data_IF_111653516555
#
_entry.id   IF_111653516555
#
_cell.length_a   1.000
_cell.length_b   1.000
_cell.length_c   1.000
_cell.angle_alpha   90.00
_cell.angle_beta   90.00
_cell.angle_gamma   90.00
#
_symmetry.space_group_name_H-M   'P 1'
#
loop_
_entity.id
_entity.type
_entity.pdbx_description
1 polymer ?
2 non-polymer ?
3 non-polymer ?
4 water ?
#
# COMPACT_ATOMS: atom_id res chain seq x y z
N UNK A 5 29.65 -7.53 0.26
CA UNK A 5 29.69 -6.08 0.06
C UNK A 5 28.68 -5.63 -1.01
N UNK A 6 28.76 -6.23 -2.22
CA UNK A 6 27.89 -5.95 -3.36
C UNK A 6 26.53 -6.63 -3.19
N UNK A 7 26.45 -7.63 -2.26
CA UNK A 7 25.23 -8.38 -1.92
C UNK A 7 24.18 -7.46 -1.29
N UNK A 8 24.63 -6.43 -0.54
CA UNK A 8 23.74 -5.45 0.07
C UNK A 8 23.24 -4.44 -0.97
N UNK A 9 24.06 -4.10 -1.99
CA UNK A 9 23.65 -3.18 -3.06
C UNK A 9 22.48 -3.80 -3.87
N UNK A 10 22.43 -5.15 -3.91
CA UNK A 10 21.36 -5.92 -4.55
C UNK A 10 20.08 -5.85 -3.71
N UNK A 11 20.20 -5.77 -2.37
CA UNK A 11 19.06 -5.66 -1.46
C UNK A 11 18.41 -4.27 -1.53
N UNK A 12 19.21 -3.24 -1.88
CA UNK A 12 18.79 -1.84 -2.02
C UNK A 12 18.01 -1.68 -3.35
N UNK A 13 18.54 -2.26 -4.46
CA UNK A 13 17.91 -2.25 -5.78
C UNK A 13 16.52 -2.93 -5.70
N UNK A 14 16.40 -3.97 -4.84
CA UNK A 14 15.17 -4.71 -4.56
C UNK A 14 14.23 -3.91 -3.65
N UNK A 15 14.79 -3.07 -2.77
CA UNK A 15 13.98 -2.25 -1.86
C UNK A 15 13.36 -1.07 -2.62
N UNK A 16 14.19 -0.32 -3.38
CA UNK A 16 13.80 0.86 -4.16
C UNK A 16 12.76 0.51 -5.22
N UNK A 17 12.81 -0.73 -5.75
CA UNK A 17 11.86 -1.24 -6.73
C UNK A 17 10.54 -1.54 -6.04
N UNK A 18 10.58 -2.40 -4.99
CA UNK A 18 9.44 -2.79 -4.17
C UNK A 18 8.69 -1.57 -3.64
N UNK A 19 9.40 -0.45 -3.46
CA UNK A 19 8.79 0.80 -3.00
C UNK A 19 8.00 1.45 -4.13
N UNK A 20 8.54 1.42 -5.37
CA UNK A 20 7.89 2.02 -6.54
C UNK A 20 6.62 1.24 -6.91
N UNK A 21 6.70 -0.12 -6.94
CA UNK A 21 5.59 -1.05 -7.19
C UNK A 21 4.43 -0.78 -6.22
N UNK A 22 4.76 -0.57 -4.95
CA UNK A 22 3.81 -0.31 -3.88
C UNK A 22 3.12 1.04 -3.94
N UNK A 23 3.85 2.12 -4.26
CA UNK A 23 3.31 3.48 -4.37
C UNK A 23 2.44 3.60 -5.65
N UNK A 24 2.80 2.81 -6.68
CA UNK A 24 2.10 2.69 -7.96
C UNK A 24 0.76 1.97 -7.72
N UNK A 25 0.79 0.91 -6.91
CA UNK A 25 -0.40 0.14 -6.54
C UNK A 25 -1.34 1.01 -5.72
N UNK A 26 -0.80 1.87 -4.85
CA UNK A 26 -1.61 2.77 -4.04
C UNK A 26 -2.27 3.81 -4.93
N UNK A 27 -1.52 4.33 -5.93
CA UNK A 27 -2.03 5.33 -6.85
C UNK A 27 -3.25 4.78 -7.60
N UNK A 28 -3.04 3.62 -8.25
CA UNK A 28 -4.00 2.92 -9.07
C UNK A 28 -5.16 2.32 -8.25
N UNK A 29 -4.98 2.10 -6.95
CA UNK A 29 -6.07 1.64 -6.06
C UNK A 29 -6.89 2.84 -5.64
N UNK A 30 -6.25 4.04 -5.53
CA UNK A 30 -6.95 5.29 -5.21
C UNK A 30 -7.72 5.75 -6.44
N UNK A 31 -7.21 5.41 -7.63
CA UNK A 31 -7.86 5.70 -8.91
C UNK A 31 -9.12 4.86 -9.08
N UNK A 32 -9.02 3.57 -8.75
CA UNK A 32 -10.12 2.64 -8.81
C UNK A 32 -11.23 3.00 -7.81
N UNK A 33 -10.89 3.46 -6.60
CA UNK A 33 -11.87 3.84 -5.56
C UNK A 33 -12.61 5.14 -5.87
N UNK A 34 -11.89 6.10 -6.45
CA UNK A 34 -12.43 7.40 -6.86
C UNK A 34 -13.49 7.18 -7.96
N UNK A 35 -13.16 6.30 -8.96
CA UNK A 35 -14.07 5.94 -10.05
C UNK A 35 -15.35 5.26 -9.53
N UNK A 36 -15.25 4.40 -8.49
CA UNK A 36 -16.39 3.72 -7.83
C UNK A 36 -17.24 4.79 -7.17
N UNK A 37 -16.60 5.80 -6.53
CA UNK A 37 -17.39 6.89 -5.96
C UNK A 37 -18.15 7.60 -7.10
N UNK A 38 -17.49 7.76 -8.26
CA UNK A 38 -18.05 8.35 -9.47
C UNK A 38 -19.21 7.58 -10.05
N UNK A 39 -19.15 6.21 -10.13
CA UNK A 39 -20.30 5.46 -10.65
C UNK A 39 -21.44 5.39 -9.63
N UNK A 40 -21.12 5.38 -8.36
CA UNK A 40 -22.16 5.40 -7.33
C UNK A 40 -23.04 6.66 -7.45
N UNK A 41 -22.42 7.86 -7.42
CA UNK A 41 -23.11 9.15 -7.47
C UNK A 41 -23.86 9.30 -8.79
N UNK A 42 -23.23 8.93 -9.95
CA UNK A 42 -23.84 9.01 -11.30
C UNK A 42 -25.03 8.09 -11.43
N UNK A 43 -24.95 6.88 -10.85
CA UNK A 43 -26.05 5.94 -10.83
C UNK A 43 -27.20 6.49 -9.96
N UNK A 44 -26.85 7.16 -8.84
CA UNK A 44 -27.83 7.73 -7.91
C UNK A 44 -28.62 8.90 -8.54
N UNK A 45 -27.94 9.74 -9.35
CA UNK A 45 -28.60 10.83 -10.08
C UNK A 45 -29.63 10.21 -11.03
N UNK A 46 -29.21 9.17 -11.80
CA UNK A 46 -30.09 8.44 -12.70
C UNK A 46 -31.32 7.88 -12.00
N UNK A 47 -31.17 7.28 -10.81
CA UNK A 47 -32.35 6.73 -10.10
C UNK A 47 -33.23 7.85 -9.59
N UNK A 48 -32.63 9.00 -9.20
CA UNK A 48 -33.38 10.17 -8.70
C UNK A 48 -34.28 10.81 -9.78
N UNK A 49 -33.80 10.89 -11.04
CA UNK A 49 -34.61 11.43 -12.13
C UNK A 49 -35.81 10.49 -12.40
N UNK A 50 -35.65 9.16 -12.16
CA UNK A 50 -36.72 8.18 -12.29
C UNK A 50 -37.79 8.47 -11.27
N UNK A 51 -37.38 8.77 -10.02
CA UNK A 51 -38.27 9.10 -8.89
C UNK A 51 -39.07 10.39 -9.16
N UNK A 52 -38.50 11.33 -9.96
CA UNK A 52 -39.16 12.58 -10.34
C UNK A 52 -40.27 12.30 -11.38
N UNK A 53 -39.95 11.51 -12.43
CA UNK A 53 -40.87 11.12 -13.50
C UNK A 53 -41.80 9.92 -13.20
N UNK A 54 -42.39 9.91 -11.99
CA UNK A 54 -43.15 8.78 -11.45
C UNK A 54 -44.37 9.22 -10.61
N UNK A 55 -44.49 10.54 -10.30
CA UNK A 55 -45.58 11.12 -9.50
C UNK A 55 -46.98 11.00 -10.19
N UNK A 56 -48.08 10.65 -9.48
CA UNK A 56 -48.22 10.39 -8.02
C UNK A 56 -47.53 9.10 -7.55
N UNK A 57 -48.03 7.91 -7.96
CA UNK A 57 -47.51 6.57 -7.65
C UNK A 57 -48.21 5.54 -8.55
N UNK A 58 -47.45 4.85 -9.43
CA UNK A 58 -48.07 3.90 -10.37
C UNK A 58 -47.27 2.60 -10.58
N UNK A 59 -47.97 1.45 -10.44
CA UNK A 59 -47.55 0.05 -10.64
C UNK A 59 -46.27 -0.39 -9.86
N UNK A 60 -46.08 0.15 -8.65
CA UNK A 60 -44.98 -0.22 -7.76
C UNK A 60 -43.89 0.80 -7.50
N UNK A 61 -44.23 1.90 -6.79
CA UNK A 61 -43.25 2.93 -6.42
C UNK A 61 -42.42 2.45 -5.22
N UNK A 62 -43.02 1.60 -4.36
CA UNK A 62 -42.40 1.03 -3.17
C UNK A 62 -41.34 0.00 -3.54
N UNK A 63 -41.42 -0.56 -4.75
CA UNK A 63 -40.45 -1.52 -5.25
C UNK A 63 -39.46 -0.84 -6.24
N UNK A 64 -39.43 0.51 -6.24
CA UNK A 64 -38.52 1.33 -7.06
C UNK A 64 -37.65 2.13 -6.09
N UNK A 65 -38.27 2.69 -5.03
CA UNK A 65 -37.58 3.44 -3.99
C UNK A 65 -36.70 2.49 -3.18
N UNK A 66 -37.16 1.23 -2.93
CA UNK A 66 -36.41 0.20 -2.20
C UNK A 66 -35.17 -0.24 -3.00
N UNK A 67 -35.30 -0.46 -4.33
CA UNK A 67 -34.24 -0.90 -5.25
C UNK A 67 -33.18 0.18 -5.30
N UNK A 68 -33.61 1.41 -5.54
CA UNK A 68 -32.74 2.58 -5.59
C UNK A 68 -32.05 2.88 -4.28
N UNK A 69 -32.70 2.49 -3.18
CA UNK A 69 -32.15 2.68 -1.84
C UNK A 69 -31.01 1.71 -1.56
N UNK A 70 -31.30 0.41 -1.63
CA UNK A 70 -30.28 -0.58 -1.35
C UNK A 70 -29.22 -0.70 -2.44
N UNK A 71 -29.38 -0.04 -3.60
CA UNK A 71 -28.33 0.01 -4.63
C UNK A 71 -27.23 0.95 -4.16
N UNK A 72 -27.64 2.06 -3.54
CA UNK A 72 -26.72 3.05 -3.02
C UNK A 72 -25.95 2.50 -1.83
N UNK A 73 -26.62 1.68 -0.98
CA UNK A 73 -26.06 1.01 0.17
C UNK A 73 -24.97 0.04 -0.28
N UNK A 74 -25.21 -0.77 -1.36
CA UNK A 74 -24.20 -1.70 -1.89
C UNK A 74 -22.92 -0.95 -2.34
N UNK A 75 -23.08 0.09 -3.18
CA UNK A 75 -22.01 0.99 -3.65
C UNK A 75 -21.28 1.60 -2.44
N UNK A 76 -22.04 2.12 -1.46
CA UNK A 76 -21.54 2.78 -0.25
C UNK A 76 -20.65 1.82 0.57
N UNK A 77 -21.16 0.61 0.86
CA UNK A 77 -20.45 -0.40 1.66
C UNK A 77 -19.23 -0.97 0.90
N UNK A 78 -19.37 -1.31 -0.40
CA UNK A 78 -18.28 -1.83 -1.25
C UNK A 78 -17.07 -0.85 -1.24
N UNK A 79 -17.31 0.46 -1.48
CA UNK A 79 -16.25 1.50 -1.46
C UNK A 79 -15.57 1.54 -0.07
N UNK A 80 -16.36 1.55 1.00
CA UNK A 80 -15.84 1.60 2.36
C UNK A 80 -15.00 0.36 2.72
N UNK A 81 -15.48 -0.86 2.38
CA UNK A 81 -14.75 -2.12 2.62
C UNK A 81 -13.39 -2.12 1.87
N UNK A 82 -13.31 -1.41 0.76
CA UNK A 82 -12.04 -1.31 0.06
C UNK A 82 -11.15 -0.26 0.71
N UNK A 83 -11.77 0.82 1.26
CA UNK A 83 -11.07 1.89 1.96
C UNK A 83 -10.49 1.39 3.31
N UNK A 84 -11.34 0.77 4.16
CA UNK A 84 -10.99 0.24 5.49
C UNK A 84 -10.23 -1.11 5.42
N UNK A 85 -10.25 -1.76 4.26
CA UNK A 85 -9.61 -3.06 4.06
C UNK A 85 -8.30 -2.95 3.33
N UNK A 86 -8.33 -3.29 2.06
CA UNK A 86 -7.17 -3.37 1.16
C UNK A 86 -6.40 -2.04 0.98
N UNK A 87 -7.06 -0.86 1.13
CA UNK A 87 -6.33 0.41 0.96
C UNK A 87 -5.55 0.75 2.25
N UNK A 88 -6.17 0.56 3.42
CA UNK A 88 -5.52 0.80 4.69
C UNK A 88 -4.30 -0.17 4.85
N UNK A 89 -4.50 -1.47 4.56
CA UNK A 89 -3.46 -2.50 4.60
C UNK A 89 -2.28 -2.09 3.72
N UNK A 90 -2.54 -1.47 2.58
CA UNK A 90 -1.50 -1.05 1.66
C UNK A 90 -0.81 0.23 2.17
N UNK A 91 -1.54 1.11 2.90
CA UNK A 91 -0.97 2.35 3.42
C UNK A 91 0.02 2.04 4.54
N UNK A 92 -0.39 1.16 5.48
CA UNK A 92 0.42 0.73 6.62
C UNK A 92 1.69 -0.02 6.10
N UNK A 93 1.55 -0.88 5.06
CA UNK A 93 2.67 -1.59 4.44
C UNK A 93 3.68 -0.59 3.84
N UNK A 94 3.21 0.51 3.23
CA UNK A 94 4.08 1.52 2.62
C UNK A 94 4.70 2.46 3.65
N UNK A 95 4.12 2.50 4.84
CA UNK A 95 4.61 3.32 5.94
C UNK A 95 5.90 2.78 6.54
N UNK A 96 6.24 1.51 6.21
CA UNK A 96 7.45 0.80 6.62
C UNK A 96 8.68 1.35 5.93
N UNK A 97 8.49 1.88 4.73
CA UNK A 97 9.54 2.29 3.82
C UNK A 97 10.32 3.58 4.22
N UNK A 98 9.72 4.72 4.67
CA UNK A 98 10.54 5.92 4.96
C UNK A 98 11.60 5.74 6.05
N UNK A 99 11.36 4.88 7.05
CA UNK A 99 12.34 4.66 8.11
C UNK A 99 13.51 3.81 7.58
N UNK A 100 13.20 2.71 6.83
CA UNK A 100 14.21 1.85 6.22
C UNK A 100 15.08 2.70 5.26
N UNK A 101 14.46 3.69 4.57
CA UNK A 101 15.11 4.62 3.63
C UNK A 101 16.23 5.42 4.30
N UNK A 102 15.94 6.00 5.49
CA UNK A 102 16.83 6.81 6.33
C UNK A 102 18.00 5.99 6.86
N UNK A 103 17.73 4.73 7.21
CA UNK A 103 18.73 3.83 7.76
C UNK A 103 19.67 3.30 6.68
N UNK A 104 19.21 3.14 5.41
CA UNK A 104 20.06 2.68 4.29
C UNK A 104 21.12 3.76 4.00
N UNK A 105 20.71 5.04 4.11
CA UNK A 105 21.58 6.20 3.93
C UNK A 105 22.57 6.36 5.12
N UNK A 106 22.07 6.21 6.37
CA UNK A 106 22.85 6.29 7.61
C UNK A 106 24.01 5.27 7.58
N UNK A 107 23.70 4.00 7.29
CA UNK A 107 24.66 2.90 7.16
C UNK A 107 25.74 3.24 6.13
N UNK A 108 25.36 3.76 4.93
CA UNK A 108 26.26 4.15 3.84
C UNK A 108 27.34 5.15 4.31
N UNK A 109 26.95 6.12 5.17
CA UNK A 109 27.89 7.08 5.71
C UNK A 109 28.76 6.40 6.79
N UNK A 110 28.11 5.60 7.67
CA UNK A 110 28.77 4.82 8.73
C UNK A 110 29.78 3.84 8.13
N UNK A 111 29.58 3.45 6.86
CA UNK A 111 30.52 2.58 6.15
C UNK A 111 31.78 3.40 5.77
N UNK A 112 31.60 4.67 5.33
CA UNK A 112 32.69 5.56 4.92
C UNK A 112 33.57 5.84 6.16
N UNK A 113 32.95 6.21 7.30
CA UNK A 113 33.62 6.50 8.57
C UNK A 113 34.43 5.29 9.08
N UNK A 114 33.91 4.08 8.87
CA UNK A 114 34.53 2.80 9.21
C UNK A 114 35.78 2.62 8.34
N UNK A 115 35.63 2.77 7.03
CA UNK A 115 36.71 2.65 6.05
C UNK A 115 37.76 3.76 6.20
N UNK A 116 37.37 4.96 6.69
CA UNK A 116 38.33 6.04 6.88
C UNK A 116 39.12 5.76 8.16
N UNK A 117 38.42 5.32 9.25
CA UNK A 117 39.05 4.97 10.54
C UNK A 117 39.98 3.77 10.39
N UNK A 118 39.63 2.83 9.50
CA UNK A 118 40.40 1.62 9.21
C UNK A 118 41.67 1.96 8.41
N UNK A 119 41.56 2.73 7.28
CA UNK A 119 42.68 3.13 6.39
C UNK A 119 43.77 3.94 7.14
N UNK A 120 43.41 4.49 8.31
CA UNK A 120 44.30 5.17 9.23
C UNK A 120 45.18 4.11 9.96
N UNK A 121 45.37 2.89 9.34
CA UNK A 121 46.20 1.75 9.81
C UNK A 121 47.68 1.99 9.47
N UNK A 122 47.94 3.05 8.67
CA UNK A 122 49.26 3.53 8.26
C UNK A 122 50.00 4.05 9.49
N UNK A 123 49.24 4.42 10.54
CA UNK A 123 49.72 4.90 11.83
C UNK A 123 50.55 3.80 12.50
N UNK A 124 50.10 2.52 12.37
CA UNK A 124 50.79 1.32 12.87
C UNK A 124 51.56 0.66 11.70
N UNK A 125 52.42 1.48 11.04
CA UNK A 125 53.29 1.14 9.92
C UNK A 125 54.44 2.19 9.85
N UNK A 126 55.15 2.38 11.00
CA UNK A 126 56.26 3.32 11.21
C UNK A 126 57.62 2.72 10.80
N UNK A 130 56.49 4.10 16.02
CA UNK A 130 55.08 4.44 16.16
C UNK A 130 54.78 5.05 17.54
N UNK A 131 53.79 5.97 17.59
CA UNK A 131 53.28 6.66 18.79
C UNK A 131 52.13 5.80 19.38
N UNK A 132 52.38 5.13 20.52
CA UNK A 132 51.41 4.22 21.16
C UNK A 132 50.15 4.93 21.65
N UNK A 133 50.26 6.20 22.11
CA UNK A 133 49.14 7.03 22.60
C UNK A 133 48.17 7.42 21.47
N UNK A 134 48.68 7.54 20.21
CA UNK A 134 47.91 7.87 19.00
C UNK A 134 47.33 6.59 18.32
N UNK A 135 48.01 5.42 18.47
CA UNK A 135 47.54 4.11 17.97
C UNK A 135 46.28 3.72 18.73
N UNK A 136 46.38 3.74 20.06
CA UNK A 136 45.31 3.42 21.00
C UNK A 136 44.16 4.41 20.89
N UNK A 137 44.45 5.67 20.48
CA UNK A 137 43.41 6.70 20.29
C UNK A 137 42.63 6.37 19.00
N UNK A 138 43.36 5.90 17.96
CA UNK A 138 42.80 5.50 16.67
C UNK A 138 42.02 4.20 16.81
N UNK A 139 42.48 3.28 17.70
CA UNK A 139 41.83 1.99 18.00
C UNK A 139 40.45 2.23 18.57
N UNK A 140 40.35 3.15 19.55
CA UNK A 140 39.11 3.57 20.21
C UNK A 140 38.11 4.22 19.20
N UNK A 141 38.63 4.87 18.13
CA UNK A 141 37.84 5.52 17.08
C UNK A 141 37.52 4.53 15.93
N UNK A 142 38.30 3.44 15.78
CA UNK A 142 38.06 2.39 14.79
C UNK A 142 37.04 1.39 15.33
N UNK A 143 37.26 0.92 16.57
CA UNK A 143 36.37 -0.02 17.25
C UNK A 143 34.99 0.62 17.39
N UNK A 144 34.93 1.94 17.72
CA UNK A 144 33.67 2.68 17.84
C UNK A 144 32.95 2.75 16.48
N UNK A 145 33.71 3.01 15.38
CA UNK A 145 33.17 3.08 14.02
C UNK A 145 32.69 1.71 13.52
N UNK A 146 33.38 0.63 13.94
CA UNK A 146 33.02 -0.74 13.55
C UNK A 146 31.71 -1.20 14.24
N UNK A 147 31.53 -0.84 15.53
CA UNK A 147 30.33 -1.19 16.30
C UNK A 147 29.10 -0.40 15.81
N UNK A 148 29.31 0.89 15.40
CA UNK A 148 28.22 1.72 14.88
C UNK A 148 27.78 1.17 13.51
N UNK A 149 28.73 0.95 12.56
CA UNK A 149 28.38 0.39 11.25
C UNK A 149 27.67 -0.94 11.36
N UNK A 150 28.20 -1.86 12.17
CA UNK A 150 27.62 -3.20 12.31
C UNK A 150 26.23 -3.19 12.98
N UNK A 151 25.90 -2.15 13.79
CA UNK A 151 24.59 -2.00 14.42
C UNK A 151 23.51 -1.74 13.32
N UNK A 152 23.80 -0.80 12.38
CA UNK A 152 22.93 -0.48 11.23
C UNK A 152 22.93 -1.60 10.21
N UNK A 153 24.13 -2.12 9.85
CA UNK A 153 24.27 -3.17 8.84
C UNK A 153 23.59 -4.51 9.23
N UNK A 154 23.83 -5.04 10.46
CA UNK A 154 23.26 -6.31 10.91
C UNK A 154 21.73 -6.33 10.74
N UNK A 155 21.02 -5.26 11.17
CA UNK A 155 19.57 -5.14 11.08
C UNK A 155 19.02 -5.18 9.64
N UNK A 156 19.54 -4.30 8.79
CA UNK A 156 19.14 -4.16 7.40
C UNK A 156 19.41 -5.43 6.58
N UNK A 157 20.56 -6.13 6.82
CA UNK A 157 20.94 -7.37 6.12
C UNK A 157 19.86 -8.46 6.27
N UNK A 158 19.07 -8.36 7.36
CA UNK A 158 17.94 -9.21 7.71
C UNK A 158 16.62 -8.65 7.12
N UNK A 159 16.32 -7.36 7.43
CA UNK A 159 15.10 -6.60 7.10
C UNK A 159 14.83 -6.37 5.61
N UNK A 160 15.87 -6.19 4.78
CA UNK A 160 15.68 -5.96 3.34
C UNK A 160 15.28 -7.28 2.61
N UNK A 161 15.99 -8.44 2.71
CA UNK A 161 15.47 -9.68 2.08
C UNK A 161 14.19 -10.23 2.76
N UNK A 162 13.87 -9.79 4.00
CA UNK A 162 12.68 -10.21 4.75
C UNK A 162 11.43 -9.42 4.32
N UNK A 163 11.61 -8.18 3.82
CA UNK A 163 10.50 -7.36 3.32
C UNK A 163 10.17 -7.81 1.89
N UNK A 164 11.21 -8.08 1.08
CA UNK A 164 11.15 -8.54 -0.32
C UNK A 164 10.47 -9.90 -0.47
N UNK A 165 10.57 -10.74 0.56
CA UNK A 165 9.95 -12.06 0.61
C UNK A 165 8.42 -11.96 0.81
N UNK A 166 7.95 -11.05 1.71
CA UNK A 166 6.53 -10.88 1.98
C UNK A 166 5.83 -10.03 0.88
N UNK A 167 6.60 -9.62 -0.15
CA UNK A 167 6.18 -8.82 -1.29
C UNK A 167 5.24 -9.60 -2.20
N UNK A 168 5.67 -10.80 -2.65
CA UNK A 168 4.92 -11.68 -3.57
C UNK A 168 3.51 -11.95 -3.02
N UNK A 169 3.45 -12.47 -1.79
CA UNK A 169 2.22 -12.77 -1.08
C UNK A 169 1.45 -11.55 -0.63
N UNK A 170 2.06 -10.35 -0.70
CA UNK A 170 1.36 -9.12 -0.32
C UNK A 170 0.43 -8.68 -1.46
N UNK A 171 0.97 -8.57 -2.69
CA UNK A 171 0.19 -8.16 -3.87
C UNK A 171 -0.91 -9.19 -4.13
N UNK A 172 -0.59 -10.48 -3.91
CA UNK A 172 -1.48 -11.63 -4.04
C UNK A 172 -2.67 -11.49 -3.08
N UNK A 173 -2.42 -11.15 -1.81
CA UNK A 173 -3.50 -11.03 -0.81
C UNK A 173 -4.38 -9.78 -1.04
N UNK A 174 -3.80 -8.71 -1.62
CA UNK A 174 -4.49 -7.45 -1.87
C UNK A 174 -5.55 -7.70 -2.95
N UNK A 175 -5.14 -8.26 -4.09
CA UNK A 175 -5.98 -8.57 -5.23
C UNK A 175 -6.99 -9.66 -4.93
N UNK A 176 -6.68 -10.56 -3.98
CA UNK A 176 -7.60 -11.60 -3.58
C UNK A 176 -8.80 -10.93 -2.91
N UNK A 177 -8.55 -10.10 -1.90
CA UNK A 177 -9.60 -9.42 -1.14
C UNK A 177 -10.40 -8.42 -1.99
N UNK A 178 -9.76 -7.82 -3.01
CA UNK A 178 -10.38 -6.84 -3.91
C UNK A 178 -11.38 -7.59 -4.81
N UNK A 179 -10.87 -8.59 -5.61
CA UNK A 179 -11.67 -9.43 -6.50
C UNK A 179 -12.86 -10.10 -5.79
N UNK A 180 -12.71 -10.43 -4.49
CA UNK A 180 -13.76 -11.06 -3.70
C UNK A 180 -14.80 -10.03 -3.27
N UNK A 181 -14.38 -8.76 -3.00
CA UNK A 181 -15.37 -7.73 -2.66
C UNK A 181 -16.16 -7.33 -3.90
N UNK A 182 -15.47 -7.24 -5.07
CA UNK A 182 -16.02 -6.96 -6.39
C UNK A 182 -17.11 -7.99 -6.64
N UNK A 183 -16.70 -9.29 -6.74
CA UNK A 183 -17.58 -10.42 -6.98
C UNK A 183 -18.84 -10.36 -6.10
N UNK A 184 -18.72 -10.22 -4.79
CA UNK A 184 -19.95 -10.14 -3.97
C UNK A 184 -20.78 -8.86 -4.28
N UNK A 185 -20.15 -7.74 -4.68
CA UNK A 185 -20.90 -6.51 -5.02
C UNK A 185 -21.65 -6.67 -6.37
N UNK A 186 -20.93 -7.06 -7.43
CA UNK A 186 -21.50 -7.28 -8.76
C UNK A 186 -22.59 -8.38 -8.75
N UNK A 187 -22.38 -9.50 -8.00
CA UNK A 187 -23.39 -10.55 -7.95
C UNK A 187 -24.65 -10.04 -7.26
N UNK A 188 -24.49 -9.21 -6.24
CA UNK A 188 -25.64 -8.71 -5.48
C UNK A 188 -26.39 -7.55 -6.17
N UNK A 189 -25.68 -6.67 -6.89
CA UNK A 189 -26.32 -5.53 -7.57
C UNK A 189 -27.09 -6.02 -8.80
N UNK A 190 -26.59 -7.08 -9.50
CA UNK A 190 -27.21 -7.72 -10.65
C UNK A 190 -28.64 -8.17 -10.35
N UNK A 191 -28.88 -8.54 -9.10
CA UNK A 191 -30.18 -8.98 -8.62
C UNK A 191 -31.07 -7.76 -8.46
N UNK A 192 -30.58 -6.69 -7.79
CA UNK A 192 -31.33 -5.45 -7.61
C UNK A 192 -31.72 -4.79 -8.95
N UNK A 193 -30.79 -4.81 -9.93
CA UNK A 193 -30.99 -4.30 -11.27
C UNK A 193 -32.12 -5.08 -11.94
N UNK A 194 -32.14 -6.42 -11.77
CA UNK A 194 -33.18 -7.26 -12.34
C UNK A 194 -34.54 -6.94 -11.74
N UNK A 195 -34.61 -6.67 -10.42
CA UNK A 195 -35.87 -6.29 -9.77
C UNK A 195 -36.41 -4.99 -10.38
N UNK A 196 -35.52 -4.02 -10.68
CA UNK A 196 -35.93 -2.76 -11.30
C UNK A 196 -36.55 -3.03 -12.66
N UNK A 197 -35.92 -3.90 -13.48
CA UNK A 197 -36.43 -4.29 -14.80
C UNK A 197 -37.84 -4.89 -14.69
N UNK A 198 -38.03 -5.80 -13.71
CA UNK A 198 -39.28 -6.51 -13.46
C UNK A 198 -40.41 -5.55 -13.02
N UNK A 199 -40.05 -4.42 -12.38
CA UNK A 199 -41.01 -3.41 -11.95
C UNK A 199 -41.35 -2.52 -13.16
N UNK A 200 -40.38 -2.33 -14.09
CA UNK A 200 -40.59 -1.55 -15.30
C UNK A 200 -41.53 -2.29 -16.23
N UNK A 201 -41.31 -3.60 -16.40
CA UNK A 201 -42.15 -4.45 -17.26
C UNK A 201 -43.59 -4.50 -16.72
N UNK A 202 -43.75 -4.42 -15.40
CA UNK A 202 -45.08 -4.36 -14.81
C UNK A 202 -45.84 -3.11 -15.29
N UNK A 203 -45.12 -2.00 -15.43
CA UNK A 203 -45.71 -0.73 -15.88
C UNK A 203 -46.10 -0.80 -17.37
N UNK A 204 -45.11 -1.07 -18.24
CA UNK A 204 -45.29 -1.16 -19.68
C UNK A 204 -45.76 -2.52 -20.16
X LIG B 1 -26.29 0.35 -10.60
X LIG B 1 -26.60 1.12 -9.43
X LIG B 1 -24.99 0.85 -11.20
X LIG B 1 -24.61 0.11 -12.38
X LIG C 1 -9.48 -5.78 -10.22
X LIG D 1 -23.98 8.80 -1.56
#
# INVERSE_FOLDING_TARGET
SMTKDEQFEEYVQNFKRQEAEGTRLQRELRGYLAAIKGMQEASMKLTESLHEVYEPDWYGREDVKMVGEKCDVLWEDFHQKLVDGSLLTLDTYLGQFPDIKNRIAKRSRKLVDYDSARHHLEALQSSKRKDESRISKAEEEFQKAQKVFEEFNVDLQEELPSLWSRRVGFYVNTFKNVSSLEAKFHKEIAVLCHKLYEVMTKLGD
EDO C1 O1 C2 O2
K K
K K
#
